data_IF_854578825538
#
_entry.id   IF_854578825538
#
_cell.length_a   1.000
_cell.length_b   1.000
_cell.length_c   1.000
_cell.angle_alpha   90.00
_cell.angle_beta   90.00
_cell.angle_gamma   90.00
#
_symmetry.space_group_name_H-M   'P 1'
#
loop_
_entity.id
_entity.type
_entity.pdbx_description
1 polymer ?
#
# COMPACT_ATOMS: atom_id res chain seq x y z
N UNK A 1 -28.26 -1.92 12.42
CA UNK A 1 -27.20 -2.92 12.06
C UNK A 1 -25.90 -1.86 11.29
N UNK A 2 -24.70 -2.01 12.28
CA UNK A 2 -23.88 -1.39 11.25
C UNK A 2 -23.24 -1.84 9.85
N UNK A 3 -24.06 -1.21 8.96
CA UNK A 3 -23.35 -2.39 7.50
C UNK A 3 -21.50 -1.45 7.32
N UNK A 4 -20.94 -2.10 6.85
CA UNK A 4 -19.47 -2.45 6.55
C UNK A 4 -19.94 -1.28 5.08
N UNK A 5 -18.43 0.09 5.31
CA UNK A 5 -18.91 1.04 4.28
C UNK A 5 -18.21 0.62 2.70
N UNK A 6 -17.22 -0.46 3.17
CA UNK A 6 -16.43 -0.81 1.98
C UNK A 6 -16.88 -2.22 0.96
N UNK A 7 -17.59 -2.95 2.18
CA UNK A 7 -17.14 -4.08 1.42
C UNK A 7 -19.01 -4.80 2.12
N UNK A 8 -19.64 -5.46 1.03
CA UNK A 8 -21.22 -5.78 2.15
C UNK A 8 -21.38 -7.17 0.87
N UNK A 9 -20.45 -8.18 0.49
CA UNK A 9 -20.59 -9.36 0.82
C UNK A 9 -20.55 -10.64 1.68
N UNK A 10 -21.01 -11.81 1.28
CA UNK A 10 -21.10 -12.33 2.09
C UNK A 10 -20.10 -12.57 3.57
N UNK A 11 -20.72 -13.06 4.51
CA UNK A 11 -19.72 -14.02 5.54
C UNK A 11 -18.88 -14.83 4.91
N UNK A 12 -17.36 -15.16 5.19
CA UNK A 12 -16.60 -15.62 5.47
C UNK A 12 -15.42 -15.98 6.61
N UNK A 13 -15.07 -16.74 6.73
CA UNK A 13 -13.43 -17.07 7.42
C UNK A 13 -13.12 -15.95 8.35
N UNK A 14 -13.28 -14.67 6.96
CA UNK A 14 -12.35 -13.96 7.88
C UNK A 14 -12.93 -12.24 7.63
N UNK A 15 -14.34 -12.51 7.52
CA UNK A 15 -15.57 -11.21 7.70
C UNK A 15 -16.91 -11.78 8.51
N UNK A 16 -17.16 -11.01 9.60
CA UNK A 16 -18.42 -11.71 10.08
C UNK A 16 -20.12 -11.12 9.12
N UNK A 17 -20.11 -10.58 8.57
CA UNK A 17 -20.79 -9.26 8.02
C UNK A 17 -20.63 -7.76 8.35
N UNK A 18 -19.56 -7.12 8.81
CA UNK A 18 -19.67 -5.99 9.52
C UNK A 18 -18.20 -5.64 9.42
N UNK A 19 -16.66 -6.45 10.16
CA UNK A 19 -15.48 -6.48 10.27
C UNK A 19 -14.82 -7.47 9.87
N UNK A 20 -13.71 -6.79 8.99
CA UNK A 20 -12.61 -8.22 8.66
C UNK A 20 -11.50 -8.51 9.99
N UNK A 21 -11.47 -9.85 9.96
CA UNK A 21 -10.76 -10.43 11.26
C UNK A 21 -9.88 -11.83 11.27
N UNK A 22 -8.60 -11.92 11.44
CA UNK A 22 -7.75 -12.33 11.12
C UNK A 22 -7.94 -13.82 12.25
N UNK A 23 -8.23 -14.94 11.75
CA UNK A 23 -8.59 -15.98 12.25
C UNK A 23 -7.85 -16.60 13.09
N UNK A 24 -7.21 -17.12 14.58
CA UNK A 24 -6.55 -17.40 16.00
C UNK A 24 -5.77 -15.93 16.04
N UNK A 25 -5.94 -14.77 15.10
CA UNK A 25 -5.45 -14.13 16.03
C UNK A 25 -6.22 -12.85 17.42
N UNK A 26 -5.18 -12.26 18.11
CA UNK A 26 -6.03 -11.55 19.29
C UNK A 26 -6.77 -10.22 18.77
N UNK A 27 -8.05 -9.83 19.36
CA UNK A 27 -8.46 -8.42 18.34
C UNK A 27 -7.33 -7.54 18.95
N UNK A 28 -7.24 -6.60 17.57
CA UNK A 28 -6.26 -5.47 17.07
C UNK A 28 -7.04 -4.24 17.53
N UNK A 29 -8.19 -4.12 18.42
CA UNK A 29 -9.09 -3.06 18.89
C UNK A 29 -7.93 -2.73 20.00
N UNK A 30 -7.73 -1.54 20.40
CA UNK A 30 -6.77 -0.78 21.54
C UNK A 30 -8.10 0.23 21.91
N UNK A 31 -7.61 0.04 23.47
CA UNK A 31 -8.78 1.02 24.42
C UNK A 31 -8.20 1.94 24.48
N UNK A 32 -8.63 3.41 24.89
CA UNK A 32 -8.21 4.74 24.79
C UNK A 32 -7.08 4.30 26.30
N UNK A 33 -7.35 3.30 27.27
CA UNK A 33 -5.81 3.47 28.31
C UNK A 33 -4.64 2.35 27.66
N UNK A 34 -4.37 1.53 26.57
CA UNK A 34 -3.65 1.24 25.87
C UNK A 34 -2.96 2.14 25.21
N UNK A 35 -3.83 3.18 24.25
CA UNK A 35 -2.75 4.48 23.67
C UNK A 35 -2.18 5.22 24.82
N UNK A 36 -2.89 5.63 25.72
CA UNK A 36 -2.30 6.41 27.19
C UNK A 36 -1.23 5.89 27.28
N UNK A 37 -1.21 4.56 27.49
CA UNK A 37 0.14 3.99 28.16
C UNK A 37 1.18 3.57 26.98
N UNK A 38 0.81 3.64 26.25
CA UNK A 38 2.02 3.87 25.00
C UNK A 38 2.41 5.10 24.58
N UNK A 39 1.51 5.89 24.67
CA UNK A 39 2.35 7.43 24.89
C UNK A 39 3.08 8.04 25.96
N UNK A 40 3.07 7.39 27.41
CA UNK A 40 4.03 7.48 28.21
C UNK A 40 5.05 6.46 28.43
N UNK A 41 4.90 5.51 28.12
CA UNK A 41 5.87 4.47 28.06
C UNK A 41 6.46 4.30 26.78
N UNK A 42 6.26 4.92 25.47
CA UNK A 42 6.59 5.05 24.16
C UNK A 42 8.10 6.06 24.43
N UNK A 43 9.16 5.43 24.11
CA UNK A 43 10.27 6.55 24.03
C UNK A 43 10.73 6.80 22.54
N UNK A 44 10.51 8.09 22.71
CA UNK A 44 10.20 8.70 20.86
C UNK A 44 11.63 8.66 20.87
N UNK A 45 12.32 7.44 19.79
CA UNK A 45 13.30 7.31 18.94
C UNK A 45 13.38 8.82 18.39
N UNK A 46 15.10 9.16 18.17
CA UNK A 46 15.25 10.66 17.52
C UNK A 46 15.00 10.21 15.91
N UNK A 47 13.81 10.66 15.15
CA UNK A 47 14.18 10.39 13.93
C UNK A 47 14.67 10.91 13.12
N UNK A 48 15.50 10.71 12.51
CA UNK A 48 16.31 11.19 11.02
C UNK A 48 15.50 12.72 10.71
N UNK A 49 16.32 13.69 9.87
CA UNK A 49 15.65 14.44 9.09
C UNK A 49 15.55 14.16 7.53
N UNK A 50 17.19 13.42 7.01
CA UNK A 50 17.01 12.74 6.06
C UNK A 50 18.42 11.32 6.46
N UNK A 51 18.10 10.72 5.52
CA UNK A 51 18.52 9.19 5.40
C UNK A 51 18.92 9.32 3.74
N UNK A 52 20.74 8.99 3.78
CA UNK A 52 21.01 9.50 2.30
C UNK A 52 20.56 7.83 1.53
N UNK A 53 19.96 7.81 -0.11
CA UNK A 53 19.26 7.12 -0.74
C UNK A 53 20.33 6.93 -2.22
N UNK A 54 20.68 5.64 -2.59
CA UNK A 54 21.29 5.83 -3.92
C UNK A 54 20.04 5.01 -4.66
N UNK A 55 19.77 5.98 -6.02
CA UNK A 55 18.93 5.59 -6.77
C UNK A 55 19.41 4.77 -8.12
N UNK A 56 18.11 3.85 -8.49
CA UNK A 56 18.61 3.14 -9.34
C UNK A 56 17.70 2.95 -10.72
N UNK A 57 18.30 3.17 -11.99
CA UNK A 57 17.24 3.03 -12.71
C UNK A 57 17.44 1.40 -13.66
N UNK A 58 16.14 0.64 -13.31
CA UNK A 58 15.74 -0.08 -13.46
C UNK A 58 16.12 -0.69 -15.35
N UNK A 59 16.44 -1.82 -15.35
CA UNK A 59 16.10 -2.55 -16.83
C UNK A 59 14.73 -2.48 -17.34
N UNK A 60 14.29 -2.32 -18.16
CA UNK A 60 12.79 -2.22 -19.14
C UNK A 60 12.80 -3.48 -18.20
N UNK A 61 12.86 -4.37 -18.54
CA UNK A 61 12.29 -5.98 -18.03
C UNK A 61 13.53 -6.94 -17.28
N UNK A 62 12.93 -8.45 -16.80
CA UNK A 62 13.99 -8.91 -16.24
C UNK A 62 13.70 -10.57 -16.32
N UNK A 63 14.17 -11.50 -17.31
CA UNK A 63 13.94 -12.86 -16.76
C UNK A 63 13.77 -13.20 -15.66
N UNK A 64 15.41 -13.28 -15.47
CA UNK A 64 15.86 -13.53 -13.85
C UNK A 64 14.56 -12.63 -12.46
N UNK A 65 14.51 -13.35 -10.91
CA UNK A 65 14.11 -12.41 -10.58
C UNK A 65 15.01 -11.05 -9.83
N UNK A 66 14.72 -10.11 -9.59
CA UNK A 66 14.96 -8.84 -9.80
C UNK A 66 14.02 -8.16 -8.54
N UNK A 67 14.59 -7.32 -7.87
CA UNK A 67 13.93 -6.84 -6.49
C UNK A 67 14.55 -5.60 -6.24
N UNK A 68 14.08 -4.48 -6.38
CA UNK A 68 14.66 -3.04 -6.53
C UNK A 68 13.76 -2.50 -5.25
N UNK A 69 14.70 -2.00 -4.16
CA UNK A 69 13.73 -1.24 -2.97
C UNK A 69 13.31 0.30 -3.55
N UNK A 70 12.73 0.54 -3.47
CA UNK A 70 12.13 2.33 -3.70
C UNK A 70 11.86 2.89 -2.22
N UNK A 71 11.06 2.02 -1.33
CA UNK A 71 11.22 2.45 -0.05
C UNK A 71 10.25 2.00 0.68
N UNK A 72 9.95 1.76 2.16
CA UNK A 72 8.56 1.68 2.97
C UNK A 72 8.75 0.14 2.52
N UNK A 73 7.31 -0.47 1.76
CA UNK A 73 6.76 -1.29 1.57
C UNK A 73 6.79 -1.20 0.33
N UNK A 74 7.26 -0.26 -0.57
CA UNK A 74 7.40 -0.07 -2.22
C UNK A 74 8.85 -0.65 -2.85
N UNK A 75 8.28 -1.89 -3.62
CA UNK A 75 9.21 -2.65 -3.91
C UNK A 75 9.04 -2.99 -5.38
N UNK A 76 10.19 -2.75 -6.29
CA UNK A 76 9.89 -3.16 -8.05
C UNK A 76 10.96 -4.40 -7.84
N UNK A 77 9.43 -5.26 -8.22
CA UNK A 77 9.29 -6.87 -8.35
C UNK A 77 9.76 -7.25 -10.17
N UNK A 78 10.58 -7.35 -10.44
CA UNK A 78 11.05 -8.07 -12.26
C UNK A 78 11.18 -9.36 -12.13
N UNK A 79 10.07 -10.09 -13.03
CA UNK A 79 10.37 -11.79 -13.27
C UNK A 79 9.71 -12.57 -14.26
N UNK A 80 10.21 -12.96 -14.67
CA UNK A 80 9.54 -13.60 -15.93
C UNK A 80 9.32 -12.64 -16.80
N UNK A 81 10.18 -11.46 -17.48
CA UNK A 81 9.92 -9.95 -18.19
C UNK A 81 8.77 -9.15 -17.39
N UNK A 82 7.93 -9.29 -16.64
CA UNK A 82 7.31 -8.93 -15.61
C UNK A 82 7.40 -7.93 -14.55
N UNK A 83 6.91 -6.83 -14.76
CA UNK A 83 7.39 -5.39 -13.83
C UNK A 83 5.97 -5.51 -12.63
N UNK A 84 6.70 -5.77 -11.25
CA UNK A 84 5.19 -6.02 -10.60
C UNK A 84 5.51 -4.76 -9.49
N UNK A 85 4.83 -3.82 -8.77
CA UNK A 85 5.37 -3.19 -7.46
C UNK A 85 4.52 -2.86 -6.42
N UNK A 86 4.58 -3.36 -5.38
CA UNK A 86 4.08 -3.86 -3.76
C UNK A 86 3.87 -1.91 -3.47
N UNK A 87 2.99 -1.63 -2.86
CA UNK A 87 2.35 -0.50 -2.17
C UNK A 87 2.97 0.56 -2.59
N UNK A 88 2.89 0.91 -3.90
CA UNK A 88 3.68 2.00 -4.41
C UNK A 88 3.44 3.31 -3.94
N UNK A 89 4.10 4.10 -2.93
CA UNK A 89 4.04 5.30 -2.37
C UNK A 89 5.57 6.35 -3.16
N UNK A 90 4.98 7.29 -3.23
CA UNK A 90 6.12 8.23 -4.15
C UNK A 90 5.86 9.64 -3.42
N UNK A 91 4.17 10.13 -2.63
CA UNK A 91 4.11 11.20 -1.74
C UNK A 91 5.04 11.73 -0.76
N UNK A 92 5.46 12.93 -1.00
CA UNK A 92 6.24 13.23 0.26
C UNK A 92 5.75 13.32 1.55
N UNK A 93 4.25 12.40 2.51
CA UNK A 93 3.96 12.43 3.41
C UNK A 93 2.54 11.16 2.96
N UNK A 94 2.61 10.72 4.20
CA UNK A 94 1.79 9.53 4.23
C UNK A 94 0.56 9.90 5.14
N UNK A 95 -0.49 10.75 4.09
CA UNK A 95 -1.47 11.34 5.09
C UNK A 95 -2.51 11.56 4.32
N UNK A 96 -3.60 11.63 4.93
CA UNK A 96 -4.89 12.05 3.87
C UNK A 96 -4.62 14.03 3.48
N UNK A 97 -3.92 14.63 4.47
CA UNK A 97 -3.39 15.91 4.40
C UNK A 97 -1.83 16.41 3.96
N UNK A 98 -1.72 16.85 2.70
CA UNK A 98 -0.18 17.51 2.35
C UNK A 98 0.26 17.99 2.73
N UNK A 99 -0.08 18.61 4.22
CA UNK A 99 0.58 19.92 5.04
C UNK A 99 0.94 19.19 6.81
N UNK A 100 0.09 18.00 6.51
CA UNK A 100 -0.12 17.28 8.15
C UNK A 100 0.44 15.66 8.00
N UNK A 101 1.17 15.63 9.02
CA UNK A 101 1.27 13.82 8.73
C UNK A 101 2.55 13.31 8.88
N UNK A 102 2.93 12.21 8.74
CA UNK A 102 4.50 11.54 8.53
C UNK A 102 5.02 12.18 7.16
N UNK A 103 5.82 12.80 7.37
CA UNK A 103 6.87 12.86 6.06
C UNK A 103 7.88 11.67 6.23
N UNK A 104 8.14 11.31 4.47
CA UNK A 104 9.10 10.56 4.32
C UNK A 104 10.59 11.25 4.57
N UNK A 105 11.98 10.09 4.92
CA UNK A 105 12.85 10.96 5.45
C UNK A 105 13.60 10.80 4.05
N UNK A 106 13.88 9.33 3.50
CA UNK A 106 14.49 8.64 2.31
C UNK A 106 13.93 9.27 1.34
N UNK A 107 14.88 9.45 -0.26
CA UNK A 107 14.05 9.84 -1.27
C UNK A 107 13.69 8.35 -2.08
N UNK A 108 12.89 8.63 -2.50
CA UNK A 108 12.46 7.21 -3.79
C UNK A 108 13.77 6.46 -4.13
N UNK A 109 13.96 5.42 -3.93
CA UNK A 109 15.06 4.59 -4.75
C UNK A 109 14.85 4.22 -6.23
N UNK A 110 13.61 4.59 -6.45
CA UNK A 110 13.59 5.20 -8.22
C UNK A 110 12.74 6.15 -8.43
N UNK A 111 13.49 6.84 -9.51
CA UNK A 111 12.57 8.29 -9.83
C UNK A 111 10.84 7.96 -10.52
N UNK A 112 10.44 8.40 -10.57
CA UNK A 112 8.95 7.82 -10.81
C UNK A 112 9.17 7.49 -12.48
N UNK A 113 9.25 8.45 -13.01
CA UNK A 113 9.84 8.98 -14.23
C UNK A 113 11.02 7.64 -15.20
N UNK A 114 11.45 6.90 -14.09
CA UNK A 114 12.61 6.14 -14.08
C UNK A 114 11.81 4.56 -13.97
N UNK A 115 10.52 4.82 -13.60
CA UNK A 115 9.67 3.17 -13.12
C UNK A 115 9.43 2.65 -14.85
N UNK A 116 9.85 1.12 -15.24
CA UNK A 116 9.81 0.69 -16.55
C UNK A 116 8.12 0.55 -16.13
N UNK A 117 7.63 -0.17 -17.37
CA UNK A 117 6.48 -0.36 -17.62
C UNK A 117 5.41 -1.45 -16.85
N UNK A 118 4.90 -0.98 -15.68
CA UNK A 118 4.31 -1.58 -14.51
C UNK A 118 3.17 -2.25 -15.22
N UNK A 119 3.59 -3.69 -15.13
CA UNK A 119 1.80 -4.80 -15.29
C UNK A 119 1.03 -5.07 -14.24
N UNK A 120 1.47 -4.87 -13.21
CA UNK A 120 0.39 -4.77 -11.98
C UNK A 120 1.16 -4.16 -10.86
N UNK A 121 0.14 -3.98 -9.64
CA UNK A 121 0.20 -3.34 -8.57
C UNK A 121 -0.42 -4.35 -7.30
N UNK A 122 0.41 -4.31 -6.88
CA UNK A 122 -0.37 -5.17 -5.43
C UNK A 122 -0.06 -4.69 -4.42
N UNK A 123 -1.15 -4.44 -3.68
CA UNK A 123 -1.69 -3.95 -2.59
C UNK A 123 -2.01 -4.23 -1.44
N UNK A 124 -1.44 -4.13 -0.27
CA UNK A 124 -1.69 -5.26 0.90
C UNK A 124 -2.61 -4.82 2.29
N UNK A 125 -3.00 -3.31 2.07
CA UNK A 125 -4.07 -2.72 2.85
C UNK A 125 -4.47 -1.42 2.64
N UNK A 126 -4.95 -0.71 3.26
CA UNK A 126 -5.95 0.68 3.04
C UNK A 126 -5.10 2.08 3.83
N UNK A 127 -4.18 1.60 4.59
CA UNK A 127 -3.52 2.66 5.50
C UNK A 127 -2.44 3.54 4.59
N UNK A 128 -2.67 4.85 4.94
CA UNK A 128 -1.53 6.20 4.04
C UNK A 128 -0.47 5.54 3.56
N UNK A 129 0.60 5.10 4.36
CA UNK A 129 1.71 4.67 3.56
C UNK A 129 1.97 2.98 3.00
N UNK A 130 0.58 2.76 2.62
CA UNK A 130 0.96 1.62 1.76
C UNK A 130 -0.86 1.87 0.56
N UNK A 131 -1.27 2.75 0.59
CA UNK A 131 -2.28 3.08 -0.29
C UNK A 131 -2.29 4.59 -0.87
N UNK A 132 -1.25 4.99 -1.34
CA UNK A 132 -0.81 6.45 -2.04
C UNK A 132 -1.60 6.19 -3.53
N UNK A 133 -3.11 6.88 -3.04
CA UNK A 133 -3.94 7.50 -4.09
C UNK A 133 -3.48 8.46 -5.29
N UNK A 134 -2.44 9.37 -4.80
CA UNK A 134 -1.61 10.53 -5.41
C UNK A 134 -0.93 9.18 -6.85
N UNK A 135 -0.31 8.64 -6.36
CA UNK A 135 0.54 7.67 -7.07
C UNK A 135 -0.41 6.32 -7.35
N UNK A 136 -1.08 6.45 -7.58
CA UNK A 136 -2.16 5.16 -8.07
C UNK A 136 -2.73 5.62 -9.13
N UNK A 137 -3.14 7.26 -8.95
CA UNK A 137 -3.57 7.80 -10.39
C UNK A 137 -2.52 8.07 -11.25
N UNK A 138 -1.27 8.19 -11.02
CA UNK A 138 -0.29 8.45 -11.64
C UNK A 138 0.13 7.21 -12.53
N UNK A 139 0.53 6.24 -11.68
CA UNK A 139 0.46 4.57 -12.23
C UNK A 139 -0.89 4.24 -13.41
N UNK A 140 -2.05 4.72 -13.08
CA UNK A 140 -3.41 4.35 -13.74
C UNK A 140 -2.97 5.24 -15.16
N UNK A 141 -2.60 6.52 -15.38
CA UNK A 141 -2.52 7.29 -16.34
C UNK A 141 -1.27 6.98 -17.26
N UNK A 142 0.05 6.33 -17.22
CA UNK A 142 0.85 6.13 -17.50
C UNK A 142 1.11 4.78 -18.13
N UNK A 143 1.05 3.67 -16.91
CA UNK A 143 1.36 2.18 -17.19
C UNK A 143 -0.09 1.36 -17.35
N UNK A 144 -1.34 2.10 -16.77
CA UNK A 144 -2.60 0.80 -16.70
C UNK A 144 -2.30 -0.19 -16.15
N UNK A 145 -1.61 -0.40 -15.00
CA UNK A 145 -1.58 -1.90 -14.33
C UNK A 145 -3.18 -2.12 -14.04
N UNK A 146 -3.02 -3.86 -13.89
CA UNK A 146 -3.43 -4.32 -12.81
C UNK A 146 -3.53 -4.24 -11.51
N UNK A 147 -4.32 -3.83 -10.90
CA UNK A 147 -4.25 -3.27 -8.84
C UNK A 147 -4.77 -4.67 -8.87
N UNK A 148 -4.35 -5.67 -7.51
CA UNK A 148 -5.02 -6.45 -7.08
C UNK A 148 -4.46 -6.09 -5.39
N UNK A 149 -5.90 -5.85 -4.68
CA UNK A 149 -6.19 -5.44 -3.42
C UNK A 149 -7.06 -6.64 -2.91
N UNK A 150 -6.87 -6.49 -1.37
CA UNK A 150 -7.96 -7.39 -0.64
C UNK A 150 -9.20 -6.12 -0.49
N UNK A 151 -10.40 -7.35 -0.55
CA UNK A 151 -11.44 -7.17 -0.81
C UNK A 151 -11.55 -5.50 0.36
N UNK A 152 -12.59 -4.72 -0.44
CA UNK A 152 -12.80 -3.32 0.62
C UNK A 152 -12.00 -2.64 0.39
N UNK A 153 -10.97 -2.51 0.16
CA UNK A 153 -9.74 -1.82 -0.33
C UNK A 153 -9.97 -1.64 -1.67
N UNK A 154 -10.75 -2.16 -2.68
CA UNK A 154 -11.51 -1.71 -4.05
C UNK A 154 -11.93 -0.50 -4.18
N UNK A 155 -13.20 -0.66 -3.11
CA UNK A 155 -13.92 0.60 -2.97
C UNK A 155 -13.32 1.83 -3.31
N UNK A 156 -12.01 1.79 -2.52
CA UNK A 156 -11.87 3.05 -2.50
C UNK A 156 -10.63 3.35 -3.89
N UNK A 157 -10.29 2.11 -4.22
CA UNK A 157 -9.66 2.61 -5.03
C UNK A 157 -10.79 2.92 -6.88
N UNK A 158 -11.45 2.14 -6.56
CA UNK A 158 -12.59 2.45 -7.75
C UNK A 158 -12.97 4.13 -7.65
N UNK A 159 -13.46 4.56 -6.26
CA UNK A 159 -13.67 5.86 -6.34
C UNK A 159 -12.52 7.08 -6.62
N UNK A 160 -11.63 6.45 -6.39
CA UNK A 160 -10.81 7.26 -5.85
C UNK A 160 -9.76 7.47 -7.65
N UNK A 161 -9.67 6.62 -8.20
CA UNK A 161 -8.45 6.11 -9.79
C UNK A 161 -9.65 5.52 -10.70
N UNK A 162 -10.34 6.33 -11.19
CA UNK A 162 -11.50 6.19 -12.53
C UNK A 162 -10.49 5.28 -13.61
N UNK A 163 -11.33 4.10 -14.00
CA UNK A 163 -10.87 3.29 -15.14
C UNK A 163 -9.70 2.16 -14.60
N UNK A 164 -9.73 2.15 -13.32
CA UNK A 164 -8.54 1.21 -12.63
C UNK A 164 -9.25 -0.18 -13.14
N UNK A 165 -8.13 -0.94 -13.54
CA UNK A 165 -8.18 -2.20 -13.44
C UNK A 165 -8.06 -2.82 -12.14
N UNK A 166 -9.30 -3.47 -11.27
CA UNK A 166 -8.86 -4.04 -10.08
C UNK A 166 -9.19 -5.28 -9.81
N UNK A 167 -9.18 -6.18 -9.25
CA UNK A 167 -9.32 -7.18 -8.91
C UNK A 167 -9.20 -7.18 -7.12
N UNK A 168 -10.37 -7.73 -6.42
CA UNK A 168 -9.69 -8.22 -5.10
C UNK A 168 -10.49 -9.31 -4.61
N UNK A 169 -9.57 -9.69 -3.38
CA UNK A 169 -9.74 -11.42 -2.86
C UNK A 169 -9.67 -10.99 -1.78
N UNK A 170 -10.70 -12.28 -1.12
CA UNK A 170 -10.44 -12.84 0.18
C UNK A 170 -8.94 -13.81 0.53
N UNK A 171 -8.42 -13.74 1.76
CA UNK A 171 -7.43 -14.53 1.86
C UNK A 171 -7.91 -16.31 1.43
N UNK A 172 -6.66 -16.46 0.53
CA UNK A 172 -6.86 -17.96 -0.05
C UNK A 172 -7.85 -17.97 -0.94
N UNK A 173 -8.53 -17.02 -1.62
CA UNK A 173 -8.85 -16.91 -2.43
C UNK A 173 -8.23 -17.46 -3.96
N UNK A 174 -8.75 -17.97 -4.77
CA UNK A 174 -7.89 -18.42 -5.93
C UNK A 174 -8.78 -17.77 -7.53
#
# INVERSE_FOLDING_TARGET
>A
MHRNRYYSGPPSDHFDGTRFHCPGQPATDRSFRDLLRWHREGGRARWPTEVPVTRAVPPAASEQPRITMVGHATVLIQIAGLNLLTDPVWSERASPLRFLGPKRVTAPGIEFDHLPQIDAVLISHNHYDHLDIATLRRLQAGHRPLMVAPIGTDAIVRRAVPGARIVAGDWHAR
#
